data_IF_679201729444
#
_entry.id   IF_679201729444
#
_cell.length_a   1.000
_cell.length_b   1.000
_cell.length_c   1.000
_cell.angle_alpha   90.00
_cell.angle_beta   90.00
_cell.angle_gamma   90.00
#
_symmetry.space_group_name_H-M   'P 1'
#
loop_
_entity.id
_entity.type
_entity.pdbx_description
1 polymer ?
#
# COMPACT_ATOMS: atom_id res chain seq x y z
N UNK A 1 -8.50 -15.21 6.33
CA UNK A 1 -7.18 -14.57 5.84
C UNK A 1 -7.15 -14.73 4.25
N UNK A 2 -6.88 -13.45 3.16
CA UNK A 2 -7.13 -14.10 1.01
C UNK A 2 -5.74 -13.21 0.98
N UNK A 3 -5.15 -13.58 -0.01
CA UNK A 3 -4.27 -12.87 -1.08
C UNK A 3 -4.80 -12.90 -2.02
N UNK A 4 -4.51 -11.28 -2.64
CA UNK A 4 -4.80 -10.39 -3.90
C UNK A 4 -3.30 -10.21 -4.57
N UNK A 5 -2.98 -10.69 -5.65
CA UNK A 5 -2.02 -10.30 -6.32
C UNK A 5 -2.07 -9.41 -7.56
N UNK A 6 -1.82 -8.50 -7.59
CA UNK A 6 -1.80 -7.22 -8.37
C UNK A 6 -0.41 -6.93 -8.92
N UNK A 7 -0.31 -6.92 -10.63
CA UNK A 7 0.97 -7.06 -11.45
C UNK A 7 0.69 -5.72 -11.59
N UNK A 8 1.65 -4.60 -11.87
CA UNK A 8 1.72 -3.57 -12.19
C UNK A 8 2.95 -2.67 -13.29
N UNK A 9 2.36 -2.74 -14.10
CA UNK A 9 4.15 -2.56 -15.40
C UNK A 9 3.75 -1.20 -15.44
N UNK A 10 4.79 0.04 -15.28
CA UNK A 10 4.97 1.05 -15.27
C UNK A 10 5.10 1.54 -17.08
N UNK A 11 4.11 2.86 -17.48
CA UNK A 11 4.60 3.49 -19.28
C UNK A 11 5.67 4.18 -19.33
N UNK A 12 5.34 4.93 -20.48
CA UNK A 12 7.36 5.13 -20.90
C UNK A 12 7.94 6.17 -20.21
N UNK A 13 7.28 6.75 -19.08
CA UNK A 13 7.52 7.79 -18.18
C UNK A 13 7.96 7.21 -16.91
N UNK A 14 7.94 5.56 -16.85
CA UNK A 14 8.09 5.23 -15.54
C UNK A 14 7.04 5.45 -14.34
N UNK A 15 5.65 5.77 -14.98
CA UNK A 15 4.85 5.86 -13.93
C UNK A 15 3.58 4.64 -13.99
N UNK A 16 2.85 4.64 -13.54
CA UNK A 16 2.00 3.25 -13.51
C UNK A 16 0.60 3.97 -12.23
N UNK A 17 -0.82 3.62 -12.64
CA UNK A 17 -1.88 3.09 -11.41
C UNK A 17 -2.65 1.87 -11.99
N UNK A 18 -2.34 1.03 -10.63
CA UNK A 18 -3.17 -0.21 -11.28
C UNK A 18 -4.45 -0.38 -9.63
N UNK A 19 -4.83 -1.43 -9.87
CA UNK A 19 -6.60 -1.30 -8.83
C UNK A 19 -6.31 -2.80 -8.46
N UNK A 20 -6.68 -2.86 -7.22
CA UNK A 20 -7.20 -4.66 -6.76
C UNK A 20 -8.66 -5.15 -7.45
N UNK A 21 -8.77 -5.93 -7.13
CA UNK A 21 -10.26 -6.30 -6.76
C UNK A 21 -10.96 -5.58 -5.94
N UNK A 22 -12.41 -5.84 -5.92
CA UNK A 22 -12.86 -4.71 -4.94
C UNK A 22 -12.94 -5.79 -3.30
N UNK A 23 -12.43 -5.47 -2.46
CA UNK A 23 -11.83 -6.32 -1.46
C UNK A 23 -12.74 -5.73 0.22
N UNK A 24 -13.14 -6.46 0.73
CA UNK A 24 -13.76 -6.70 2.56
C UNK A 24 -12.71 -7.16 3.37
N UNK A 25 -12.76 -6.11 4.75
CA UNK A 25 -11.80 -7.20 5.65
C UNK A 25 -10.48 -6.20 5.92
N UNK A 26 -9.73 -6.18 6.94
CA UNK A 26 -8.82 -5.59 7.07
C UNK A 26 -7.25 -5.62 6.51
N UNK A 27 -6.27 -5.00 5.90
CA UNK A 27 -5.31 -5.06 5.56
C UNK A 27 -4.19 -5.12 6.27
N UNK A 28 -3.57 -6.81 5.89
CA UNK A 28 -2.64 -7.72 7.00
C UNK A 28 -1.45 -6.98 6.94
N UNK A 29 -1.08 -6.65 5.39
CA UNK A 29 0.07 -6.44 4.97
C UNK A 29 0.18 -6.38 3.66
N UNK A 30 1.07 -5.50 3.19
CA UNK A 30 1.45 -5.51 1.56
C UNK A 30 2.70 -5.46 1.53
N UNK A 31 3.48 -6.58 0.29
CA UNK A 31 4.43 -7.20 0.02
C UNK A 31 4.91 -6.67 -1.81
N UNK A 32 5.66 -6.00 -2.34
CA UNK A 32 6.04 -5.82 -3.30
C UNK A 32 7.55 -6.57 -3.42
N UNK A 33 6.96 -7.50 -4.63
CA UNK A 33 7.95 -8.32 -5.31
C UNK A 33 8.88 -7.60 -6.00
N UNK A 34 9.92 -7.12 -6.52
CA UNK A 34 10.89 -7.02 -7.50
C UNK A 34 10.28 -7.97 -8.49
N UNK A 35 10.58 -7.76 -9.94
CA UNK A 35 10.66 -8.44 -10.90
C UNK A 35 12.12 -9.18 -11.11
N UNK A 36 12.72 -10.01 -11.14
CA UNK A 36 13.85 -10.30 -11.58
C UNK A 36 15.02 -10.06 -12.72
N UNK A 37 14.07 -9.36 -13.83
CA UNK A 37 14.74 -9.47 -15.01
C UNK A 37 14.27 -8.01 -15.14
N UNK A 38 13.07 -7.58 -15.49
CA UNK A 38 12.53 -6.42 -15.52
C UNK A 38 12.00 -5.56 -14.27
N UNK A 39 12.62 -5.56 -13.40
CA UNK A 39 12.10 -4.87 -12.39
C UNK A 39 12.25 -3.39 -12.50
N UNK A 40 11.38 -2.36 -11.71
CA UNK A 40 11.51 -0.91 -11.52
C UNK A 40 13.18 -0.63 -11.39
N UNK A 41 13.13 0.47 -11.98
CA UNK A 41 14.83 1.18 -11.31
C UNK A 41 14.81 1.05 -10.31
N UNK A 42 15.93 1.52 -9.12
CA UNK A 42 16.02 2.01 -8.21
C UNK A 42 15.73 3.59 -8.23
N UNK A 43 14.57 3.81 -6.55
CA UNK A 43 14.55 5.08 -6.57
C UNK A 43 13.02 5.09 -7.07
N UNK A 44 11.84 3.68 -7.01
CA UNK A 44 10.66 3.69 -7.62
C UNK A 44 10.09 4.15 -6.29
N UNK A 45 9.10 5.61 -6.34
CA UNK A 45 8.05 5.55 -5.38
C UNK A 45 6.32 5.02 -5.59
N UNK A 46 6.25 4.78 -3.99
CA UNK A 46 5.11 4.39 -4.23
C UNK A 46 4.00 5.12 -3.15
N UNK A 47 2.15 4.92 -3.73
CA UNK A 47 1.67 5.36 -3.29
C UNK A 47 0.33 4.80 -3.17
N UNK A 48 -0.14 4.38 -1.85
CA UNK A 48 -0.84 3.05 -2.48
C UNK A 48 -2.11 3.54 -1.17
N UNK A 49 -3.05 4.02 -1.51
CA UNK A 49 -4.58 4.06 -0.95
C UNK A 49 -5.71 3.40 -1.50
N UNK A 50 -6.61 3.46 -0.30
CA UNK A 50 -7.93 3.04 -0.82
C UNK A 50 -8.03 4.21 -1.75
N UNK A 51 -9.26 3.15 -2.27
CA UNK A 51 -9.83 4.04 -4.04
C UNK A 51 -10.83 5.09 -3.73
N UNK A 52 -11.47 4.48 -2.88
CA UNK A 52 -13.01 5.02 -2.83
C UNK A 52 -12.89 6.37 -1.50
N UNK A 53 -11.97 6.28 -0.04
CA UNK A 53 -11.93 7.40 0.72
C UNK A 53 -10.27 7.82 0.40
N UNK A 54 -9.70 7.72 -0.27
CA UNK A 54 -8.15 8.25 -0.24
C UNK A 54 -7.63 7.76 1.29
N UNK A 55 -7.80 6.94 2.20
CA UNK A 55 -6.94 6.33 3.02
C UNK A 55 -5.84 6.14 2.24
N UNK A 56 -4.82 6.62 3.00
CA UNK A 56 -3.21 6.10 3.13
C UNK A 56 -3.12 4.75 3.57
N UNK A 57 -2.55 3.97 2.78
CA UNK A 57 -2.35 2.56 3.13
C UNK A 57 -0.58 2.30 3.21
N UNK A 58 0.02 3.01 2.23
CA UNK A 58 1.37 2.59 2.29
C UNK A 58 1.90 3.74 1.25
N UNK A 59 2.82 4.62 1.93
CA UNK A 59 4.02 4.85 0.96
C UNK A 59 5.26 5.32 1.26
N UNK A 60 5.77 5.39 0.41
CA UNK A 60 7.39 5.58 0.24
C UNK A 60 8.13 5.42 -0.68
N UNK A 61 9.18 6.37 -0.35
CA UNK A 61 9.78 7.01 -1.56
C UNK A 61 11.16 5.87 -1.75
N UNK A 62 12.23 6.50 -3.08
CA UNK A 62 13.28 5.80 -3.29
C UNK A 62 13.46 4.23 -3.09
N UNK A 63 12.24 2.92 -3.32
CA UNK A 63 12.42 1.50 -3.02
C UNK A 63 13.44 1.12 -4.46
N UNK A 64 14.14 0.11 -4.04
CA UNK A 64 15.26 -0.68 -4.24
C UNK A 64 15.02 -2.10 -4.44
N UNK A 65 14.12 -2.53 -3.43
CA UNK A 65 14.23 -3.92 -3.51
C UNK A 65 12.70 -4.38 -2.97
N UNK A 66 12.77 -5.44 -3.08
CA UNK A 66 11.33 -6.34 -2.63
C UNK A 66 11.09 -5.60 -1.34
N UNK A 67 10.01 -5.52 -0.81
CA UNK A 67 9.97 -5.09 0.51
C UNK A 67 8.20 -5.42 1.37
N UNK A 68 8.25 -5.63 2.35
CA UNK A 68 7.27 -6.45 3.24
C UNK A 68 6.64 -5.07 4.34
N UNK A 69 5.89 -4.60 4.29
CA UNK A 69 4.88 -3.68 5.39
C UNK A 69 3.51 -4.09 6.00
N UNK A 70 3.16 -3.61 7.39
CA UNK A 70 2.19 -4.31 8.13
C UNK A 70 1.42 -2.72 8.32
N UNK A 71 0.78 -2.28 7.24
CA UNK A 71 0.18 -0.96 7.22
C UNK A 71 -0.90 -0.83 8.64
N UNK A 72 -0.43 0.08 9.51
CA UNK A 72 -1.32 0.60 10.26
C UNK A 72 -1.56 1.87 10.36
N UNK A 73 -3.62 1.86 10.50
CA UNK A 73 -4.18 3.54 10.70
C UNK A 73 -4.07 3.86 12.32
N UNK A 74 -3.80 4.75 12.44
CA UNK A 74 -4.35 5.92 13.84
C UNK A 74 -5.38 5.45 14.19
N UNK A 75 -5.82 4.89 15.24
CA UNK A 75 -7.18 4.84 16.04
C UNK A 75 -7.54 6.44 17.07
N UNK A 76 -8.74 6.85 17.50
CA UNK A 76 -9.41 8.18 17.88
C UNK A 76 -10.68 7.54 18.80
N UNK A 77 -11.09 8.09 19.97
CA UNK A 77 -12.18 8.26 20.25
C UNK A 77 -13.12 8.69 19.87
N UNK A 78 -14.15 8.61 19.93
CA UNK A 78 -15.56 9.30 19.62
C UNK A 78 -15.58 10.56 19.36
N UNK A 79 -14.89 11.36 20.15
CA UNK A 79 -14.45 12.85 20.08
C UNK A 79 -13.38 13.17 19.14
N UNK A 80 -13.33 12.11 18.12
CA UNK A 80 -11.92 12.22 16.89
C UNK A 80 -10.30 12.72 17.90
N UNK A 81 -10.35 12.05 19.13
CA UNK A 81 -8.74 12.58 19.88
C UNK A 81 -7.97 11.50 19.65
N UNK A 82 -6.67 11.35 18.88
CA UNK A 82 -6.26 10.51 19.11
C UNK A 82 -6.15 9.22 20.45
N UNK A 83 -6.39 7.89 19.96
CA UNK A 83 -6.26 7.17 21.57
C UNK A 83 -4.55 7.06 21.79
N UNK A 84 -4.33 7.13 22.79
CA UNK A 84 -3.14 6.73 23.10
C UNK A 84 -3.12 5.96 24.50
N UNK A 85 -1.48 4.34 24.59
CA UNK A 85 -1.81 4.03 25.66
C UNK A 85 -1.47 4.66 26.97
N UNK A 86 -0.78 5.63 26.90
CA UNK A 86 -1.16 6.96 28.41
C UNK A 86 -1.40 8.23 27.18
N UNK A 87 -1.19 9.30 28.49
CA UNK A 87 -1.50 10.97 28.25
C UNK A 87 0.04 11.03 27.19
N UNK A 88 -0.41 11.65 26.57
CA UNK A 88 1.10 12.28 25.80
C UNK A 88 2.21 10.86 25.02
N UNK A 89 1.66 9.72 24.91
CA UNK A 89 1.95 8.39 24.94
C UNK A 89 1.90 8.14 23.17
N UNK A 90 2.22 6.92 22.89
CA UNK A 90 1.85 6.42 21.69
C UNK A 90 0.64 5.90 21.40
N UNK A 91 0.76 6.62 20.00
CA UNK A 91 -0.67 6.05 19.77
C UNK A 91 -1.08 4.68 19.24
N UNK A 92 -2.38 4.32 19.80
CA UNK A 92 -2.89 2.69 19.51
C UNK A 92 -3.31 3.11 18.05
N UNK A 93 -2.16 1.79 17.28
CA UNK A 93 -2.45 1.64 15.98
C UNK A 93 -3.58 0.65 15.82
N UNK A 94 -3.93 0.53 14.43
CA UNK A 94 -5.06 -0.54 13.88
C UNK A 94 -4.87 -0.83 12.24
N UNK A 95 -5.05 -2.42 12.79
CA UNK A 95 -5.48 -2.54 10.67
C UNK A 95 -6.10 -1.54 9.70
N UNK A 96 -5.78 -1.14 8.64
CA UNK A 96 -6.81 -0.56 8.22
C UNK A 96 -8.16 -1.01 7.30
N UNK A 97 -9.05 -0.76 7.79
CA UNK A 97 -9.98 -1.26 7.14
C UNK A 97 -10.70 -0.87 5.78
N UNK A 98 -11.20 -1.99 4.80
CA UNK A 98 -11.72 -1.55 3.66
C UNK A 98 -12.94 -2.43 3.81
N UNK A 99 -13.81 -1.45 2.75
CA UNK A 99 -15.62 -2.18 2.63
C UNK A 99 -15.90 -1.67 1.38
N UNK A 100 -15.48 -3.13 0.62
CA UNK A 100 -15.96 -3.19 -0.94
C UNK A 100 -15.35 -2.80 -1.58
N UNK A 101 -14.15 -2.08 -1.22
CA UNK A 101 -13.21 -0.96 -2.11
C UNK A 101 -11.84 -1.75 -2.68
N UNK A 102 -11.25 -0.76 -3.58
CA UNK A 102 -10.03 -1.33 -3.77
C UNK A 102 -8.63 -0.59 -3.61
N UNK A 103 -7.83 -1.31 -3.66
CA UNK A 103 -6.24 -0.25 -3.40
C UNK A 103 -6.16 0.12 -4.95
N UNK A 104 -5.95 1.12 -4.55
CA UNK A 104 -5.11 1.90 -5.32
C UNK A 104 -3.55 2.14 -5.57
N UNK A 105 -3.16 1.51 -6.39
CA UNK A 105 -1.47 1.24 -6.28
C UNK A 105 -0.93 2.62 -7.40
N UNK A 106 -0.11 3.62 -7.09
CA UNK A 106 0.16 4.36 -7.91
C UNK A 106 1.67 4.66 -7.67
N UNK A 107 2.43 4.52 -8.93
CA UNK A 107 3.97 4.35 -8.92
C UNK A 107 3.91 5.84 -9.81
N UNK A 108 5.72 6.23 -9.14
CA UNK A 108 6.38 7.37 -10.19
C UNK A 108 8.15 6.76 -10.12
N UNK A 109 8.64 7.28 -11.12
CA UNK A 109 10.42 7.02 -11.14
C UNK A 109 10.29 5.59 -11.31
N UNK A 110 9.62 3.95 -12.09
CA UNK A 110 9.39 2.75 -11.69
C UNK A 110 10.34 2.80 -13.28
N UNK A 111 11.05 3.23 -13.84
CA UNK A 111 11.27 3.49 -15.50
C UNK A 111 10.31 3.14 -16.28
N UNK A 112 10.87 3.19 -17.63
CA UNK A 112 10.09 2.38 -18.53
C UNK A 112 9.78 1.29 -19.11
N UNK A 113 8.57 0.65 -19.19
CA UNK A 113 7.89 -0.60 -19.53
C UNK A 113 8.90 -1.45 -18.32
N UNK A 114 8.87 -0.94 -17.00
CA UNK A 114 9.31 -2.10 -15.87
C UNK A 114 8.01 -2.87 -15.13
N UNK A 115 8.35 -4.09 -14.30
CA UNK A 115 7.11 -4.70 -13.86
C UNK A 115 7.68 -4.63 -12.46
N UNK A 116 6.45 -5.31 -11.76
CA UNK A 116 6.46 -5.49 -10.30
C UNK A 116 5.27 -6.38 -9.55
N UNK A 117 5.10 -6.92 -8.36
CA UNK A 117 4.12 -7.25 -7.80
C UNK A 117 3.85 -7.32 -6.79
N UNK A 118 2.68 -6.60 -6.15
CA UNK A 118 2.16 -6.21 -5.23
C UNK A 118 0.94 -7.57 -4.51
N UNK A 119 1.51 -8.23 -3.13
CA UNK A 119 0.66 -9.09 -2.81
C UNK A 119 -0.27 -8.23 -1.82
N UNK A 120 -0.88 -8.16 -1.73
CA UNK A 120 -2.17 -7.85 -0.31
C UNK A 120 -2.81 -8.83 0.34
N UNK A 121 -2.39 -9.07 1.66
CA UNK A 121 -2.91 -9.99 2.70
C UNK A 121 -4.55 -9.08 2.97
N UNK A 122 -5.19 -9.96 3.08
CA UNK A 122 -6.81 -9.18 3.71
C UNK A 122 -7.09 -10.45 5.04
N UNK A 123 -7.20 -9.63 5.79
CA UNK A 123 -7.75 -10.57 6.82
C UNK A 123 -8.98 -11.66 7.25
#
# INVERSE_FOLDING_TARGET
MRRYKVSVTTDGSGNAVAYSPRIAGEIHSIQYVKDGSNGYTNGVDFTITAEATGENIWTQADVNASAVVYPRAATHSQAGVAALYAAGGTGVLARVGMASDRVKISLAQGGAAKVGAFHILVA
#
